data_IF_166196608619
#
_entry.id   IF_166196608619
#
_cell.length_a   1.000
_cell.length_b   1.000
_cell.length_c   1.000
_cell.angle_alpha   90.00
_cell.angle_beta   90.00
_cell.angle_gamma   90.00
#
_symmetry.space_group_name_H-M   'P 1'
#
loop_
_entity.id
_entity.type
_entity.pdbx_description
1 polymer ?
#
# COMPACT_ATOMS: atom_id res chain seq x y z
N UNK A 1 1.67 -8.28 10.88
CA UNK A 1 2.86 -8.11 11.74
C UNK A 1 3.91 -9.08 11.89
N UNK A 2 3.58 -10.67 11.71
CA UNK A 2 5.00 -11.41 12.11
C UNK A 2 5.69 -11.51 10.97
N UNK A 3 5.50 -11.29 9.77
CA UNK A 3 6.52 -11.57 8.59
C UNK A 3 7.69 -10.83 8.47
N UNK A 4 6.79 -9.63 8.51
CA UNK A 4 8.37 -8.78 8.43
C UNK A 4 9.57 -8.67 9.70
N UNK A 5 8.91 -8.83 10.83
CA UNK A 5 10.28 -9.53 11.98
C UNK A 5 10.75 -10.79 11.35
N UNK A 6 10.25 -11.58 11.32
CA UNK A 6 11.20 -12.95 10.71
C UNK A 6 11.73 -13.00 9.68
N UNK A 7 11.45 -12.33 8.44
CA UNK A 7 12.62 -11.78 7.47
C UNK A 7 13.63 -11.10 8.17
N UNK A 8 13.22 -10.24 8.99
CA UNK A 8 14.76 -9.43 9.78
C UNK A 8 15.68 -10.45 10.13
N UNK A 9 15.02 -11.85 11.00
CA UNK A 9 16.08 -12.80 11.48
C UNK A 9 16.87 -13.33 10.14
N UNK A 10 16.07 -14.25 9.62
CA UNK A 10 16.55 -15.00 8.29
C UNK A 10 17.72 -14.25 7.66
N UNK A 11 17.26 -12.98 6.77
CA UNK A 11 18.59 -12.13 6.01
C UNK A 11 19.03 -11.67 6.87
N UNK A 12 20.65 -11.87 6.59
CA UNK A 12 21.94 -11.80 7.23
C UNK A 12 22.97 -11.02 6.43
N UNK A 13 22.62 -11.00 5.36
CA UNK A 13 22.91 -9.93 4.17
C UNK A 13 21.87 -9.09 3.81
N UNK A 14 22.54 -7.81 3.38
CA UNK A 14 21.70 -6.65 2.61
C UNK A 14 20.94 -7.44 1.11
N UNK A 15 19.65 -7.27 1.00
CA UNK A 15 18.92 -7.54 0.24
C UNK A 15 18.13 -6.53 -0.45
N UNK A 16 17.45 -6.85 -1.17
CA UNK A 16 15.76 -6.10 -1.87
C UNK A 16 14.75 -6.61 -1.10
N UNK A 17 13.92 -5.57 -0.32
CA UNK A 17 12.54 -6.48 0.26
C UNK A 17 11.71 -5.60 -0.32
N UNK A 18 10.70 -6.02 -1.14
CA UNK A 18 9.33 -5.80 -1.68
C UNK A 18 8.30 -5.89 -0.88
N UNK A 19 7.69 -5.01 -0.43
CA UNK A 19 6.39 -5.53 0.31
C UNK A 19 5.36 -4.80 -0.39
N UNK A 20 4.02 -5.96 -0.37
CA UNK A 20 2.91 -5.95 -1.48
C UNK A 20 1.92 -5.86 -0.76
N UNK A 21 0.87 -4.95 -0.44
CA UNK A 21 -0.04 -4.75 0.35
C UNK A 21 -0.98 -4.11 0.34
N UNK A 22 -2.20 -3.41 -0.13
CA UNK A 22 -3.87 -2.54 0.45
C UNK A 22 -3.01 -1.68 0.78
N UNK A 23 -2.34 -1.66 2.27
CA UNK A 23 -1.90 -0.42 3.24
C UNK A 23 -3.13 -0.06 3.94
N UNK A 24 -3.92 -0.97 4.25
CA UNK A 24 -5.54 -0.37 4.92
C UNK A 24 -5.26 -0.60 6.43
N UNK A 25 -3.83 -1.32 6.98
CA UNK A 25 -3.89 -1.36 8.18
C UNK A 25 -2.80 -0.29 8.19
N UNK A 26 -2.79 0.24 9.20
CA UNK A 26 -1.08 0.99 10.25
C UNK A 26 0.11 0.49 9.60
N UNK A 27 0.93 0.91 9.07
CA UNK A 27 1.56 0.59 9.15
C UNK A 27 2.90 0.57 10.19
N UNK A 28 3.60 -0.60 10.75
CA UNK A 28 4.90 -0.62 12.02
C UNK A 28 5.73 -0.26 11.60
N UNK A 29 5.87 0.99 11.64
CA UNK A 29 6.87 2.38 10.99
C UNK A 29 8.01 1.60 12.10
N UNK A 30 8.39 1.48 13.64
CA UNK A 30 9.76 0.59 14.03
C UNK A 30 10.10 -0.65 13.25
N UNK A 31 9.45 -1.01 12.55
CA UNK A 31 9.56 -2.23 12.28
C UNK A 31 10.57 -2.46 10.75
N UNK A 32 9.44 -1.38 10.00
CA UNK A 32 9.88 -0.87 8.83
C UNK A 32 11.12 -0.28 8.74
N UNK A 33 11.53 0.81 9.74
CA UNK A 33 12.89 1.86 9.64
C UNK A 33 13.72 0.92 10.06
N UNK A 34 14.03 -0.15 10.99
CA UNK A 34 15.30 -1.40 11.10
C UNK A 34 14.80 -2.37 9.76
N UNK A 35 14.49 -2.92 9.48
CA UNK A 35 14.36 -2.93 7.64
C UNK A 35 15.08 -2.36 6.91
N UNK A 36 14.85 -1.23 6.78
CA UNK A 36 15.59 -0.07 5.83
C UNK A 36 16.78 0.07 6.36
N UNK A 37 17.17 0.41 7.26
CA UNK A 37 18.64 0.39 7.76
C UNK A 37 19.46 -0.92 7.27
N UNK A 38 18.68 -1.92 7.65
CA UNK A 38 19.65 -2.97 6.49
C UNK A 38 19.09 -3.72 5.23
N UNK A 39 18.63 -2.87 4.76
CA UNK A 39 18.01 -3.87 3.35
C UNK A 39 17.68 -2.70 2.66
N UNK A 40 17.77 -2.72 1.69
CA UNK A 40 16.55 -2.16 0.51
C UNK A 40 15.46 -2.28 0.63
N UNK A 41 14.37 -1.49 0.93
CA UNK A 41 13.25 -1.85 0.63
C UNK A 41 12.00 -0.63 -0.05
N UNK A 42 11.27 -1.60 -0.69
CA UNK A 42 9.98 -0.67 -1.31
C UNK A 42 9.00 -0.83 -0.77
N UNK A 43 8.00 -0.25 -1.16
CA UNK A 43 6.46 -0.26 -0.94
C UNK A 43 5.81 -0.29 -1.92
N UNK A 44 5.03 -1.23 -2.67
CA UNK A 44 3.99 -1.48 -3.72
C UNK A 44 2.77 -1.74 -3.16
N UNK A 45 2.09 -0.84 -3.48
CA UNK A 45 0.54 -0.64 -3.19
C UNK A 45 -0.38 -1.06 -4.16
N UNK A 46 -1.45 -1.89 -3.92
CA UNK A 46 -2.25 -2.68 -4.94
C UNK A 46 -3.52 -2.04 -4.34
N UNK A 47 -3.82 -1.23 -5.03
CA UNK A 47 -5.34 -0.78 -5.69
C UNK A 47 -6.53 -1.09 -6.07
N UNK A 48 -7.68 -1.20 -5.74
CA UNK A 48 -8.75 -1.38 -6.67
C UNK A 48 -9.81 -0.09 -6.90
N UNK A 49 -9.65 0.24 -7.93
CA UNK A 49 -10.53 1.51 -8.49
C UNK A 49 -11.98 1.66 -7.88
N UNK A 50 -12.41 0.60 -7.48
CA UNK A 50 -14.11 0.31 -7.06
C UNK A 50 -14.01 0.90 -5.46
N UNK A 51 -12.85 0.57 -4.48
CA UNK A 51 -12.49 0.74 -3.28
C UNK A 51 -12.30 2.69 -3.32
N UNK A 52 -12.06 3.24 -4.18
CA UNK A 52 -12.06 4.60 -4.26
C UNK A 52 -13.31 5.53 -5.15
N UNK A 53 -13.99 4.58 -5.55
CA UNK A 53 -15.21 5.26 -6.24
C UNK A 53 -16.23 4.01 -6.19
N UNK A 54 -16.94 4.34 -4.92
CA UNK A 54 -18.40 3.50 -4.39
C UNK A 54 -19.04 3.96 -5.67
N UNK A 55 -19.88 3.26 -6.32
CA UNK A 55 -21.15 3.65 -6.80
C UNK A 55 -21.49 4.15 -5.88
N UNK A 56 -22.54 4.23 -5.89
CA UNK A 56 -24.36 5.46 -4.87
C UNK A 56 -25.29 4.11 -5.29
N UNK A 57 -24.65 2.80 -5.20
CA UNK A 57 -25.37 1.86 -4.61
C UNK A 57 -25.94 1.25 -3.47
N UNK A 58 -26.57 2.61 -2.57
CA UNK A 58 -27.85 2.35 -1.13
C UNK A 58 -27.08 1.27 -0.31
N UNK A 59 -27.44 -0.06 -0.06
CA UNK A 59 -27.43 -0.96 0.82
C UNK A 59 -26.42 -1.98 -0.27
N UNK A 60 -24.94 -2.31 0.65
CA UNK A 60 -24.20 -3.00 -0.61
C UNK A 60 -23.55 -4.01 0.58
N UNK A 61 -23.16 -5.72 0.00
CA UNK A 61 -22.53 -6.24 0.90
C UNK A 61 -21.48 -6.43 0.29
N UNK A 62 -20.27 -6.41 0.72
CA UNK A 62 -19.11 -6.49 0.35
C UNK A 62 -18.22 -8.01 1.08
N UNK A 63 -18.42 -8.65 0.33
CA UNK A 63 -17.33 -9.91 0.95
C UNK A 63 -16.04 -9.56 0.73
N UNK A 64 -15.58 -10.25 1.58
CA UNK A 64 -13.91 -10.15 1.91
C UNK A 64 -13.85 -11.00 1.08
N UNK A 65 -12.07 -11.03 -0.21
CA UNK A 65 -11.80 -11.98 -1.17
C UNK A 65 -11.12 -12.98 -0.27
N UNK A 66 -10.92 -12.55 0.75
CA UNK A 66 -9.57 -13.74 1.60
C UNK A 66 -10.08 -14.71 2.14
N UNK A 67 -10.97 -13.93 2.90
CA UNK A 67 -11.45 -14.75 4.00
C UNK A 67 -13.48 -15.16 3.66
N UNK A 68 -14.01 -14.93 2.71
CA UNK A 68 -15.57 -15.15 2.23
C UNK A 68 -16.31 -14.13 3.90
N UNK A 69 -15.75 -13.72 4.46
CA UNK A 69 -16.84 -12.35 5.55
C UNK A 69 -17.59 -11.83 4.76
N UNK A 70 -18.69 -11.67 4.87
CA UNK A 70 -20.11 -11.14 4.30
C UNK A 70 -20.00 -9.82 5.02
N UNK A 71 -20.04 -8.51 4.78
CA UNK A 71 -19.92 -7.32 5.71
C UNK A 71 -21.26 -6.55 4.93
N UNK A 72 -22.30 -6.24 5.36
CA UNK A 72 -23.39 -5.46 5.24
C UNK A 72 -22.63 -3.49 5.37
N UNK A 73 -22.72 -3.26 4.77
CA UNK A 73 -22.08 -1.91 4.66
C UNK A 73 -23.30 -0.77 4.05
N UNK A 74 -23.73 -0.29 4.81
CA UNK A 74 -25.03 1.23 4.28
C UNK A 74 -24.43 2.66 3.82
N UNK A 75 -24.11 2.64 2.56
CA UNK A 75 -24.07 4.24 2.83
C UNK A 75 -25.26 5.29 2.08
N UNK A 76 -25.47 5.75 3.15
CA UNK A 76 -27.08 5.88 3.32
C UNK A 76 -27.19 7.44 2.19
N UNK A 77 -26.08 8.31 2.12
CA UNK A 77 -26.16 9.49 1.49
C UNK A 77 -25.02 10.10 0.73
N UNK A 78 -25.26 10.81 -0.37
CA UNK A 78 -23.92 11.54 -1.08
C UNK A 78 -22.88 12.33 0.11
N UNK A 79 -23.67 12.82 1.07
CA UNK A 79 -22.25 13.48 2.79
C UNK A 79 -21.59 12.07 2.78
N UNK A 80 -21.97 10.55 2.83
CA UNK A 80 -21.42 9.38 3.43
C UNK A 80 -20.13 9.27 2.57
N UNK A 81 -20.58 9.57 1.15
CA UNK A 81 -19.35 8.97 0.23
C UNK A 81 -18.47 10.03 -0.05
N UNK A 82 -18.73 11.25 0.55
CA UNK A 82 -18.11 12.44 0.56
C UNK A 82 -16.80 12.50 1.63
N UNK A 83 -17.41 11.97 2.41
CA UNK A 83 -16.90 11.82 4.12
C UNK A 83 -15.91 10.97 3.71
N UNK A 84 -16.38 9.51 3.32
CA UNK A 84 -15.63 8.24 2.97
C UNK A 84 -14.13 8.85 1.79
N UNK A 85 -14.65 9.46 0.50
CA UNK A 85 -13.56 9.74 -0.01
C UNK A 85 -12.59 10.56 0.82
N UNK A 86 -13.33 11.59 1.07
CA UNK A 86 -12.16 12.33 2.21
C UNK A 86 -11.34 11.95 3.01
N UNK A 87 -11.81 10.69 3.82
CA UNK A 87 -11.03 9.99 4.96
C UNK A 87 -9.91 9.08 4.27
N UNK A 88 -10.33 8.35 2.62
CA UNK A 88 -9.05 7.43 2.12
C UNK A 88 -8.13 8.78 1.37
N UNK A 89 -8.54 9.91 1.06
CA UNK A 89 -7.96 10.60 0.69
C UNK A 89 -6.62 10.90 1.54
N UNK A 90 -6.86 11.33 2.85
CA UNK A 90 -6.20 11.83 4.18
C UNK A 90 -5.22 10.38 4.68
N UNK A 91 -6.08 9.60 4.37
CA UNK A 91 -5.27 8.50 5.06
C UNK A 91 -4.14 7.87 3.94
N UNK A 92 -4.69 8.12 2.49
CA UNK A 92 -3.49 7.92 1.48
C UNK A 92 -2.53 9.42 1.71
N UNK A 93 -2.47 10.38 1.53
CA UNK A 93 -1.42 11.32 2.30
C UNK A 93 -0.50 10.76 2.76
N UNK A 94 -1.01 10.63 4.31
CA UNK A 94 -0.48 10.32 5.07
C UNK A 94 0.42 9.17 4.79
N UNK A 95 -0.24 7.99 4.65
CA UNK A 95 0.19 6.86 3.81
C UNK A 95 1.72 7.23 3.11
N UNK A 96 2.02 8.17 2.19
CA UNK A 96 2.92 8.81 1.51
C UNK A 96 4.05 9.23 2.37
N UNK A 97 3.36 10.54 3.18
CA UNK A 97 4.10 11.15 4.11
C UNK A 97 5.25 9.93 5.42
N UNK A 98 4.86 8.90 5.56
CA UNK A 98 5.16 7.95 6.41
C UNK A 98 5.97 7.33 5.59
N UNK A 99 5.74 6.52 4.35
CA UNK A 99 6.71 6.11 3.58
C UNK A 99 8.28 7.20 2.99
N UNK A 100 7.91 7.87 2.52
CA UNK A 100 8.76 9.25 2.35
C UNK A 100 9.71 9.66 3.72
N UNK A 101 8.93 9.98 5.17
CA UNK A 101 9.71 9.86 5.79
C UNK A 101 11.00 8.93 6.73
N UNK A 102 10.45 7.15 5.96
CA UNK A 102 11.32 6.48 6.19
C UNK A 102 12.04 6.35 5.23
N UNK A 103 11.98 7.31 4.09
CA UNK A 103 12.61 6.65 3.12
C UNK A 103 13.05 5.50 2.29
N UNK A 104 11.49 4.86 2.39
CA UNK A 104 10.83 4.19 1.09
C UNK A 104 10.38 4.52 0.32
N UNK A 105 10.83 4.10 -0.57
CA UNK A 105 10.11 4.30 -2.52
C UNK A 105 8.62 3.26 -2.22
N UNK A 106 7.64 4.32 -2.85
CA UNK A 106 6.16 3.50 -2.83
C UNK A 106 6.53 3.94 -4.03
N UNK A 107 5.40 2.81 -4.67
CA UNK A 107 4.29 2.74 -6.08
C UNK A 107 3.08 2.49 -5.73
N UNK A 108 2.19 3.00 -6.12
CA UNK A 108 0.53 2.40 -6.51
C UNK A 108 0.63 1.90 -7.65
N UNK A 109 -0.01 0.70 -7.82
CA UNK A 109 -0.89 0.30 -8.34
C UNK A 109 -2.20 -0.06 -8.78
N UNK A 110 -2.75 0.18 -9.91
CA UNK A 110 -4.26 -0.68 -10.21
C UNK A 110 -4.68 -1.77 -10.51
N UNK A 111 -5.35 -2.11 -9.82
CA UNK A 111 -5.85 -3.75 -10.67
C UNK A 111 -6.78 -3.52 -12.11
N UNK A 112 -7.30 -2.44 -12.44
CA UNK A 112 -7.57 -2.18 -13.90
C UNK A 112 -6.79 -1.83 -14.66
N UNK A 113 -5.32 -1.75 -14.59
CA UNK A 113 -4.77 -0.97 -15.59
C UNK A 113 -3.00 -1.81 -15.69
N UNK A 114 -2.10 -1.84 -16.46
CA UNK A 114 -0.94 -2.46 -16.94
C UNK A 114 0.06 -2.44 -15.74
N UNK A 115 0.17 -3.02 -14.88
CA UNK A 115 1.41 -3.11 -13.81
C UNK A 115 2.94 -3.53 -14.33
N UNK A 116 2.75 -3.91 -15.25
CA UNK A 116 4.19 -4.30 -15.69
C UNK A 116 5.17 -3.19 -16.57
N UNK A 117 4.71 -1.89 -17.12
CA UNK A 117 5.18 -1.21 -17.29
C UNK A 117 5.88 0.09 -16.40
N UNK A 118 4.62 0.19 -15.25
CA UNK A 118 5.17 0.94 -14.52
C UNK A 118 5.72 0.67 -13.19
N UNK A 119 5.70 -0.93 -13.42
CA UNK A 119 7.20 -1.73 -12.43
C UNK A 119 8.62 -1.68 -13.11
N UNK A 120 8.21 -1.44 -14.18
CA UNK A 120 9.42 -1.41 -15.35
C UNK A 120 10.47 -0.51 -15.07
N UNK A 121 9.24 1.25 -15.39
CA UNK A 121 9.91 2.78 -14.99
C UNK A 121 10.30 2.81 -13.47
N UNK A 122 9.61 1.78 -12.61
CA UNK A 122 10.09 2.34 -10.93
C UNK A 122 11.25 1.85 -10.80
N UNK A 123 11.67 0.67 -10.63
CA UNK A 123 12.91 -0.15 -10.75
C UNK A 123 14.29 0.61 -11.31
N UNK A 124 13.81 0.89 -13.16
CA UNK A 124 14.90 1.84 -13.96
C UNK A 124 15.20 3.11 -13.29
N UNK A 125 14.51 3.81 -12.50
CA UNK A 125 14.47 5.04 -12.09
C UNK A 125 15.47 5.00 -10.95
N UNK A 126 14.99 4.12 -10.00
CA UNK A 126 15.68 2.92 -9.11
C UNK A 126 17.06 3.29 -9.14
N UNK A 127 17.60 1.93 -9.73
CA UNK A 127 19.17 1.48 -10.53
C UNK A 127 19.54 2.91 -10.74
N UNK A 128 19.30 4.00 -11.13
CA UNK A 128 19.59 5.03 -11.78
C UNK A 128 19.99 5.87 -11.06
N UNK A 129 19.24 6.32 -9.70
CA UNK A 129 19.63 7.35 -8.33
C UNK A 129 20.67 6.24 -7.68
N UNK A 130 20.58 4.92 -7.22
CA UNK A 130 21.73 3.94 -6.81
C UNK A 130 23.24 4.31 -7.83
N UNK A 131 22.79 4.30 -8.73
CA UNK A 131 24.25 4.36 -9.49
C UNK A 131 25.15 5.92 -9.75
N UNK A 132 24.30 6.93 -8.73
CA UNK A 132 24.47 8.40 -8.71
C UNK A 132 25.14 8.70 -7.39
N UNK A 133 25.15 7.53 -6.71
CA UNK A 133 25.23 7.70 -5.14
C UNK A 133 26.41 7.01 -5.05
#
# INVERSE_FOLDING_TARGET
RHALQHLQKSFRRRSVMVLLSDFLDPLPISTLQQARRRHDVVAIQITDPHEEQLPALGRMTLEDAETGEVGEVTLRSEEDLDAFFRHRAEAQDELEQQFNGLGIDHIRLRTNEPFVPELGRFFRTRLERQRRT
#
